data_IF_304227110548
#
_entry.id   IF_304227110548
#
_cell.length_a   1.000
_cell.length_b   1.000
_cell.length_c   1.000
_cell.angle_alpha   90.00
_cell.angle_beta   90.00
_cell.angle_gamma   90.00
#
_symmetry.space_group_name_H-M   'P 1'
#
loop_
_entity.id
_entity.type
_entity.pdbx_description
1 polymer ?
#
# COMPACT_ATOMS: atom_id res chain seq x y z
N UNK A 1 -30.97 -3.72 4.37
CA UNK A 1 -29.10 -3.75 3.44
C UNK A 1 -28.26 -4.23 4.51
N UNK A 2 -28.31 -3.44 5.49
CA UNK A 2 -27.07 -4.07 6.73
C UNK A 2 -27.64 -5.98 7.24
N UNK A 3 -28.65 -6.22 7.64
CA UNK A 3 -28.68 -7.57 7.80
C UNK A 3 -28.61 -8.50 6.53
N UNK A 4 -28.64 -8.31 5.85
CA UNK A 4 -28.41 -9.00 4.92
C UNK A 4 -26.96 -9.23 4.37
N UNK A 5 -26.17 -8.05 4.48
CA UNK A 5 -24.76 -8.04 4.21
C UNK A 5 -24.15 -8.87 5.67
N UNK A 6 -24.21 -8.70 6.84
CA UNK A 6 -24.20 -9.38 7.88
C UNK A 6 -24.32 -10.95 7.34
N UNK A 7 -25.72 -11.76 7.26
CA UNK A 7 -25.53 -12.94 6.95
C UNK A 7 -24.92 -13.32 6.00
N UNK A 8 -24.65 -12.58 5.09
CA UNK A 8 -23.93 -12.78 3.62
C UNK A 8 -22.29 -13.51 4.45
N UNK A 9 -21.98 -12.17 4.95
CA UNK A 9 -20.65 -12.04 5.18
C UNK A 9 -20.45 -13.50 6.18
N UNK A 10 -21.57 -14.40 7.16
CA UNK A 10 -21.39 -15.29 8.21
C UNK A 10 -20.88 -14.34 9.50
N UNK A 11 -21.51 -13.24 9.39
CA UNK A 11 -20.36 -11.95 10.57
C UNK A 11 -19.05 -12.48 10.38
N UNK A 12 -18.59 -12.85 9.82
CA UNK A 12 -16.87 -12.75 9.46
C UNK A 12 -16.26 -11.03 9.42
N UNK A 13 -16.39 -10.27 10.29
CA UNK A 13 -16.02 -9.13 9.75
C UNK A 13 -14.54 -8.62 10.00
N UNK A 14 -13.86 -9.74 10.68
CA UNK A 14 -12.52 -9.51 11.19
C UNK A 14 -11.49 -9.92 9.90
N UNK A 15 -11.50 -9.88 8.58
CA UNK A 15 -10.63 -9.70 7.49
C UNK A 15 -9.15 -8.93 8.08
N UNK A 16 -8.20 -9.71 7.72
CA UNK A 16 -7.03 -8.71 7.68
C UNK A 16 -7.12 -7.46 6.09
N UNK A 17 -7.09 -6.51 7.07
CA UNK A 17 -6.86 -5.52 5.40
C UNK A 17 -5.62 -5.36 4.94
N UNK A 18 -5.27 -4.95 3.92
CA UNK A 18 -3.77 -4.39 3.21
C UNK A 18 -3.35 -3.37 4.30
N UNK A 19 -3.69 -2.50 4.85
CA UNK A 19 -3.68 -1.21 5.66
C UNK A 19 -2.65 -2.58 7.19
N UNK A 20 -3.27 -3.36 7.37
CA UNK A 20 -2.28 -4.52 8.16
C UNK A 20 -1.01 -4.72 8.30
N UNK A 21 -1.37 -5.30 6.90
CA UNK A 21 0.14 -5.88 6.43
C UNK A 21 0.92 -4.32 6.31
N UNK A 22 0.95 -3.65 5.33
CA UNK A 22 2.35 -2.24 5.50
C UNK A 22 2.26 -1.76 7.00
N UNK A 23 1.70 -1.92 7.84
CA UNK A 23 1.78 -1.23 9.54
C UNK A 23 2.93 -2.27 10.08
N UNK A 24 2.41 -3.72 9.91
CA UNK A 24 3.29 -4.76 10.06
C UNK A 24 4.87 -4.58 9.35
N UNK A 25 4.68 -4.35 7.97
CA UNK A 25 5.84 -3.85 7.08
C UNK A 25 6.43 -2.94 7.43
N UNK A 26 6.19 -1.76 8.04
CA UNK A 26 6.79 -0.46 8.28
C UNK A 26 7.68 -0.92 9.75
N UNK A 27 7.08 -1.53 10.81
CA UNK A 27 7.50 -1.75 11.77
C UNK A 27 8.80 -2.50 11.86
N UNK A 28 8.53 -3.79 11.28
CA UNK A 28 9.53 -4.53 10.10
C UNK A 28 10.81 -3.82 9.87
N UNK A 29 10.67 -3.19 8.97
CA UNK A 29 11.57 -2.35 8.32
C UNK A 29 11.97 -1.02 9.18
N UNK A 30 11.95 -1.26 10.14
CA UNK A 30 12.30 -0.03 11.21
C UNK A 30 12.18 0.92 10.43
N UNK A 31 11.07 1.12 9.70
CA UNK A 31 10.78 2.83 9.10
C UNK A 31 10.07 3.87 10.22
N UNK A 32 11.30 4.63 10.83
CA UNK A 32 10.89 5.40 11.99
C UNK A 32 10.74 6.83 11.10
N UNK A 33 9.45 7.64 11.79
CA UNK A 33 8.86 9.04 11.35
C UNK A 33 10.43 9.48 10.56
N UNK A 34 11.79 9.36 11.06
CA UNK A 34 13.32 10.61 11.27
C UNK A 34 13.82 9.94 10.03
N UNK A 35 13.63 8.62 9.67
CA UNK A 35 14.62 8.22 8.24
C UNK A 35 13.76 7.63 7.06
N UNK A 36 13.54 8.67 6.38
CA UNK A 36 13.33 8.39 5.01
C UNK A 36 12.70 6.30 3.98
N UNK A 37 12.17 6.40 4.37
CA UNK A 37 11.34 5.01 3.69
C UNK A 37 12.43 4.57 2.10
N UNK A 38 12.73 5.71 1.45
CA UNK A 38 13.68 6.01 0.07
C UNK A 38 14.89 5.27 0.24
N UNK A 39 15.55 5.71 1.19
CA UNK A 39 16.83 5.12 2.13
C UNK A 39 17.07 3.94 2.28
N UNK A 40 16.49 2.77 2.51
CA UNK A 40 16.17 1.34 2.67
C UNK A 40 16.59 0.96 1.46
N UNK A 41 16.99 -0.56 1.50
CA UNK A 41 17.06 -1.42 0.54
C UNK A 41 15.35 -2.00 0.60
N UNK A 42 14.82 -2.41 -0.09
CA UNK A 42 13.08 -2.36 -0.91
C UNK A 42 13.01 -3.40 -0.27
N UNK A 43 13.52 -4.63 -0.05
CA UNK A 43 13.37 -5.92 0.18
C UNK A 43 14.59 -6.32 1.19
N UNK A 44 14.62 -6.55 2.25
CA UNK A 44 15.48 -7.47 3.39
C UNK A 44 15.11 -8.42 3.51
N UNK A 45 16.79 -9.13 4.42
CA UNK A 45 16.36 -10.68 4.74
C UNK A 45 15.21 -10.87 5.58
N UNK A 46 15.12 -10.17 6.44
CA UNK A 46 14.09 -10.19 7.64
C UNK A 46 12.57 -10.00 7.35
N UNK A 47 11.82 -9.36 6.17
CA UNK A 47 11.09 -8.91 5.48
C UNK A 47 10.83 -10.46 4.81
N UNK A 48 11.88 -10.82 3.91
CA UNK A 48 11.32 -11.96 3.49
C UNK A 48 11.01 -13.26 4.78
N UNK A 49 11.77 -13.47 5.63
CA UNK A 49 11.64 -14.00 6.95
C UNK A 49 9.72 -13.60 7.24
N UNK A 50 9.81 -12.69 7.58
CA UNK A 50 8.52 -12.14 8.95
C UNK A 50 6.86 -12.59 7.42
N UNK A 51 7.58 -12.54 5.94
CA UNK A 51 6.58 -12.26 5.16
C UNK A 51 6.10 -13.60 4.29
N UNK A 52 7.29 -14.64 4.33
CA UNK A 52 7.51 -15.81 3.57
C UNK A 52 7.63 -15.27 1.75
N UNK A 53 7.73 -14.48 1.55
CA UNK A 53 7.85 -14.00 -0.20
C UNK A 53 9.49 -14.12 -0.27
N UNK A 54 9.35 -14.09 -1.67
CA UNK A 54 10.74 -13.67 -2.38
C UNK A 54 10.13 -12.45 -3.09
N UNK A 55 11.80 -11.73 -3.27
CA UNK A 55 11.19 -10.43 -4.44
C UNK A 55 10.77 -10.95 -5.77
N UNK A 56 10.95 -12.15 -6.09
CA UNK A 56 10.36 -12.54 -7.72
C UNK A 56 8.57 -12.72 -7.66
N UNK A 57 8.62 -12.98 -6.74
CA UNK A 57 6.90 -13.50 -6.17
C UNK A 57 6.21 -11.85 -6.08
N UNK A 58 6.85 -10.91 -6.07
CA UNK A 58 6.48 -9.82 -5.63
C UNK A 58 6.35 -8.73 -6.65
N UNK A 59 7.36 -8.72 -8.06
CA UNK A 59 7.52 -8.55 -9.15
C UNK A 59 6.60 -8.37 -9.89
N UNK A 60 5.64 -9.44 -10.35
CA UNK A 60 4.32 -9.02 -10.46
C UNK A 60 3.61 -7.57 -10.23
N UNK A 61 2.97 -7.78 -8.94
CA UNK A 61 2.53 -7.45 -8.37
C UNK A 61 3.08 -5.42 -8.37
N UNK A 62 4.57 -5.41 -8.54
CA UNK A 62 5.22 -4.18 -8.58
C UNK A 62 4.60 -3.44 -10.01
N UNK A 63 4.71 -4.37 -10.79
CA UNK A 63 4.93 -4.22 -12.09
C UNK A 63 3.21 -3.14 -12.81
N UNK A 64 2.08 -3.99 -12.05
CA UNK A 64 0.75 -3.42 -11.89
C UNK A 64 0.94 -2.20 -11.45
N UNK A 65 1.19 -1.82 -9.99
CA UNK A 65 1.40 -0.78 -9.31
C UNK A 65 1.37 0.53 -9.81
N UNK A 66 3.02 0.12 -10.70
CA UNK A 66 3.49 0.92 -11.12
C UNK A 66 3.07 1.49 -12.43
N UNK A 67 2.26 0.67 -13.23
CA UNK A 67 1.21 1.06 -14.42
C UNK A 67 0.01 2.03 -13.54
N UNK A 68 -0.34 1.29 -12.37
CA UNK A 68 -1.93 2.16 -12.01
C UNK A 68 -1.45 3.55 -11.70
N UNK A 69 0.11 3.57 -11.21
CA UNK A 69 0.13 5.04 -10.36
C UNK A 69 0.48 6.03 -11.51
N UNK A 70 0.96 5.66 -12.55
CA UNK A 70 1.07 6.43 -14.06
C UNK A 70 -0.27 6.64 -14.44
N UNK A 71 -1.31 6.37 -14.41
CA UNK A 71 -2.65 6.50 -14.62
C UNK A 71 -3.37 6.93 -13.66
N UNK A 72 -3.20 7.20 -12.71
CA UNK A 72 -3.74 7.79 -11.42
C UNK A 72 -4.60 9.03 -11.73
N UNK A 73 -3.49 10.17 -12.44
CA UNK A 73 -3.85 10.92 -12.93
C UNK A 73 -5.14 11.39 -14.03
N UNK A 74 -5.26 10.54 -14.62
CA UNK A 74 -5.98 10.53 -16.10
C UNK A 74 -7.38 9.54 -15.58
N UNK A 75 -7.44 8.88 -14.99
CA UNK A 75 -9.03 7.92 -14.74
C UNK A 75 -9.80 9.02 -13.81
N UNK A 76 -10.85 8.09 -14.37
CA UNK A 76 -12.22 9.09 -14.07
C UNK A 76 -12.37 9.23 -12.40
N UNK A 77 -11.93 7.94 -12.20
CA UNK A 77 -11.69 7.91 -10.12
C UNK A 77 -10.68 8.70 -9.24
N UNK A 78 -10.87 10.24 -9.50
CA UNK A 78 -10.07 10.88 -8.70
C UNK A 78 -10.15 10.52 -6.92
N UNK A 79 -11.06 10.54 -6.76
CA UNK A 79 -11.20 10.61 -5.12
C UNK A 79 -10.20 10.47 -4.29
N UNK A 80 -9.10 9.46 -4.41
CA UNK A 80 -8.35 9.17 -3.88
C UNK A 80 -7.13 9.75 -4.12
N UNK A 81 -6.40 9.92 -5.43
CA UNK A 81 -5.62 11.01 -5.81
C UNK A 81 -5.69 12.80 -5.24
N UNK A 82 -6.98 12.81 -5.46
CA UNK A 82 -7.02 14.25 -4.54
C UNK A 82 -6.62 14.10 -3.17
N UNK A 83 -7.29 13.21 -2.49
CA UNK A 83 -7.03 12.74 -1.37
C UNK A 83 -5.80 12.62 -0.92
N UNK A 84 -4.53 12.18 -1.22
CA UNK A 84 -3.23 12.06 -0.74
C UNK A 84 -2.42 13.14 -1.81
N UNK A 85 -2.99 13.92 -2.48
CA UNK A 85 -2.30 14.67 -3.07
C UNK A 85 -2.29 16.36 -2.16
N UNK A 86 -3.46 16.03 -0.88
CA UNK A 86 -3.20 17.13 -0.18
C UNK A 86 -1.97 17.52 0.66
N UNK A 87 -1.97 18.75 1.35
CA UNK A 87 -0.63 18.72 2.20
C UNK A 87 -0.76 17.77 3.51
N UNK A 88 -1.54 17.32 3.96
CA UNK A 88 -1.95 17.13 5.17
C UNK A 88 -1.29 15.25 5.00
N UNK A 89 -1.53 14.59 3.86
CA UNK A 89 -1.07 13.84 3.27
C UNK A 89 0.95 13.31 2.78
N UNK A 90 1.57 14.81 2.88
CA UNK A 90 2.59 15.42 2.50
C UNK A 90 2.71 15.36 0.69
N UNK A 91 1.81 15.35 0.29
CA UNK A 91 1.18 15.19 -1.46
C UNK A 91 1.97 13.82 -1.67
N UNK A 92 1.61 13.09 -1.27
CA UNK A 92 2.48 11.87 -1.54
C UNK A 92 2.11 11.34 -3.03
N UNK A 93 1.02 11.37 -3.20
CA UNK A 93 0.27 10.94 -4.61
C UNK A 93 1.16 11.66 -5.40
N UNK A 94 1.50 12.87 -5.37
CA UNK A 94 2.47 14.14 -6.74
C UNK A 94 3.62 13.36 -6.83
N UNK A 95 4.02 13.42 -5.76
CA UNK A 95 5.47 12.37 -5.57
C UNK A 95 5.61 11.50 -6.43
N UNK A 96 4.65 10.66 -6.23
CA UNK A 96 4.64 9.14 -6.23
C UNK A 96 4.95 9.06 -7.85
N UNK A 97 3.90 9.82 -8.55
CA UNK A 97 3.95 10.46 -9.86
C UNK A 97 4.80 10.63 -10.89
N UNK A 98 5.71 11.43 -10.03
CA UNK A 98 7.01 12.41 -10.41
C UNK A 98 8.14 11.09 -10.76
N UNK A 99 7.99 10.12 -9.66
CA UNK A 99 9.06 9.69 -9.79
C UNK A 99 9.43 7.57 -9.95
N UNK A 100 8.25 7.71 -11.08
CA UNK A 100 8.20 6.64 -11.70
C UNK A 100 7.89 6.42 -13.31
#
# INVERSE_FOLDING_TARGET
MERIILSELRYSLGAPTPLTFVKRYAKAAHADSTVGILSRPPWTATLQQYTGYSYDDLVPVLVEIKALVKVAPTLKIQAIFKKYSSQKYLRTALTAVQSI
#
